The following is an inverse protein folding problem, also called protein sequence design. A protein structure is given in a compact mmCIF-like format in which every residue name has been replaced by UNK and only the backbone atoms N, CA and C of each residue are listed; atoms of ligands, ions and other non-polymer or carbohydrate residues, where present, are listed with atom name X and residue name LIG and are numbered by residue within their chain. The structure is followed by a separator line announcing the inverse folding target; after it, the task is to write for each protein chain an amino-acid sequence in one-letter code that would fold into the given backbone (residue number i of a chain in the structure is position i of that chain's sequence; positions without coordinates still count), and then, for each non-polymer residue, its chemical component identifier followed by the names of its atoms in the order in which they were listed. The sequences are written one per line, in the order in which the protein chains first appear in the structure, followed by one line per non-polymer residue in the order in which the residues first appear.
data_IF_925488161279
#
_entry.id   IF_925488161279
#
_cell.length_a   1.000
_cell.length_b   1.000
_cell.length_c   1.000
_cell.angle_alpha   90.00
_cell.angle_beta   90.00
_cell.angle_gamma   90.00
#
_symmetry.space_group_name_H-M   'P 1'
#
loop_
_entity.id
_entity.type
_entity.pdbx_description
1 polymer ?
#
# COMPACT_ATOMS: atom_id res chain seq x y z
N UNK A 1 9.21 10.69 18.67
CA UNK A 1 9.24 10.70 18.72
C UNK A 1 8.42 9.79 18.34
N UNK A 2 7.33 10.74 17.89
CA UNK A 2 5.91 10.26 17.58
C UNK A 2 5.43 9.86 16.49
N UNK A 3 6.11 10.32 16.29
CA UNK A 3 5.85 10.09 14.26
C UNK A 3 5.79 8.52 13.66
N UNK A 4 6.43 7.50 14.88
CA UNK A 4 6.50 6.55 14.58
C UNK A 4 4.93 5.64 14.28
N UNK A 5 4.37 6.47 14.88
CA UNK A 5 2.92 6.12 15.64
C UNK A 5 1.80 5.92 14.13
N UNK A 6 2.52 6.54 13.02
CA UNK A 6 1.70 6.52 12.07
C UNK A 6 1.43 5.34 11.24
N UNK A 7 2.36 4.20 10.84
CA UNK A 7 3.40 3.10 10.31
C UNK A 7 2.85 2.08 11.20
N UNK A 8 2.68 2.20 12.23
CA UNK A 8 2.71 0.92 13.40
C UNK A 8 1.44 0.52 13.48
N UNK A 9 0.16 1.11 13.21
CA UNK A 9 -1.17 0.75 13.24
C UNK A 9 -1.52 0.02 12.46
N UNK A 10 -0.82 0.38 11.10
CA UNK A 10 -1.42 -0.17 9.51
C UNK A 10 -0.25 -1.94 9.33
N UNK A 11 0.81 -1.73 10.30
CA UNK A 11 1.59 -2.67 10.34
C UNK A 11 1.49 -3.75 11.23
N UNK A 12 0.71 -3.80 11.95
CA UNK A 12 -0.13 -4.56 13.27
C UNK A 12 -1.36 -4.81 12.64
N UNK A 13 -1.78 -4.54 11.94
CA UNK A 13 -3.45 -4.95 11.04
C UNK A 13 -3.47 -5.19 9.60
N UNK A 14 -2.43 -5.54 9.23
CA UNK A 14 -1.78 -6.21 7.86
C UNK A 14 -3.47 -7.05 7.34
N UNK A 15 -3.49 -7.81 8.11
CA UNK A 15 -4.22 -9.34 8.03
C UNK A 15 -6.06 -8.34 7.70
N UNK A 16 -6.10 -6.93 7.84
CA UNK A 16 -7.46 -6.31 7.22
C UNK A 16 -7.15 -5.68 6.14
N UNK A 17 -6.16 -5.55 5.16
CA UNK A 17 -5.72 -5.46 4.17
C UNK A 17 -6.77 -5.80 3.34
N UNK A 18 -7.13 -5.22 1.62
CA UNK A 18 -8.26 -5.74 1.20
C UNK A 18 -8.31 -4.83 0.15
N UNK A 19 -8.77 -5.28 -1.06
CA UNK A 19 -9.22 -4.04 -2.43
C UNK A 19 -10.46 -4.87 -2.78
N UNK A 20 -10.89 -4.01 -3.89
CA UNK A 20 -12.38 -4.05 -4.53
C UNK A 20 -11.43 -4.79 -6.09
N UNK A 21 -12.44 -5.63 -6.61
CA UNK A 21 -12.33 -6.24 -7.81
C UNK A 21 -11.45 -5.30 -8.91
N UNK A 22 -12.10 -3.96 -8.79
CA UNK A 22 -11.51 -2.57 -9.48
C UNK A 22 -10.05 -2.12 -9.15
N UNK A 23 -10.20 -2.52 -7.92
CA UNK A 23 -8.91 -2.22 -7.25
C UNK A 23 -7.62 -3.21 -7.98
N UNK A 24 -8.12 -4.41 -7.67
CA UNK A 24 -7.06 -5.16 -8.47
C UNK A 24 -6.67 -5.06 -9.85
N UNK A 25 -7.85 -4.65 -10.71
CA UNK A 25 -7.32 -4.20 -11.96
C UNK A 25 -6.78 -3.46 -11.92
N UNK A 26 -6.80 -2.01 -11.32
CA UNK A 26 -6.26 -1.31 -11.09
C UNK A 26 -4.57 -1.62 -10.66
N UNK A 27 -4.16 -1.69 -9.92
CA UNK A 27 -2.91 -2.01 -9.25
C UNK A 27 -2.34 -3.05 -10.14
N UNK A 28 -2.83 -4.13 -10.74
CA UNK A 28 -2.07 -4.86 -12.09
C UNK A 28 -1.90 -4.31 -13.14
N UNK A 29 -2.32 -3.06 -13.78
CA UNK A 29 -2.58 -2.83 -14.62
C UNK A 29 -1.64 -1.20 -14.22
N UNK A 30 -1.17 -0.70 -13.58
CA UNK A 30 -0.52 0.24 -13.10
C UNK A 30 1.11 0.08 -12.53
N UNK A 31 0.84 -1.08 -11.72
CA UNK A 31 2.33 -1.65 -11.55
C UNK A 31 2.97 -2.66 -12.77
N UNK A 32 2.34 -3.38 -13.75
CA UNK A 32 2.31 -3.97 -14.90
C UNK A 32 2.72 -5.62 -14.55
N UNK A 33 1.80 -5.78 -13.08
CA UNK A 33 1.35 -7.07 -12.17
C UNK A 33 0.72 -8.23 -12.84
N UNK A 34 1.70 -8.72 -14.19
CA UNK A 34 0.72 -9.95 -15.38
C UNK A 34 0.35 -11.01 -14.45
N UNK A 35 1.89 -11.64 -13.79
CA UNK A 35 1.67 -12.88 -13.22
C UNK A 35 1.06 -13.17 -11.97
N UNK A 36 1.20 -11.90 -11.51
CA UNK A 36 1.02 -12.29 -9.91
C UNK A 36 -0.58 -12.08 -9.46
N UNK A 37 -0.94 -13.43 -8.53
CA UNK A 37 -2.18 -13.76 -8.65
C UNK A 37 -2.65 -12.65 -7.39
N UNK A 38 -2.09 -12.74 -6.40
CA UNK A 38 -2.40 -12.41 -4.91
C UNK A 38 -2.15 -10.58 -5.01
N UNK A 39 -2.41 -9.73 -5.47
CA UNK A 39 -2.58 -8.56 -5.64
C UNK A 39 -1.89 -7.75 -3.93
N UNK A 40 -3.38 -7.98 -3.09
CA UNK A 40 -2.92 -7.48 -1.78
C UNK A 40 -2.00 -8.50 -1.23
N UNK A 41 -1.32 -9.63 -1.00
CA UNK A 41 -0.52 -9.93 -0.54
C UNK A 41 1.02 -8.83 -1.33
N UNK A 42 1.09 -8.83 -2.38
CA UNK A 42 2.29 -8.00 -3.50
C UNK A 42 2.05 -7.14 -2.65
N UNK A 43 0.81 -6.21 -2.06
CA UNK A 43 0.61 -4.84 -1.68
C UNK A 43 1.73 -5.11 0.36
N UNK A 44 0.91 -6.10 0.05
CA UNK A 44 1.99 -6.32 1.76
C UNK A 44 3.11 -6.33 1.75
N UNK A 45 3.77 -7.54 1.17
CA UNK A 45 5.51 -7.56 1.53
C UNK A 45 5.85 -5.91 1.05
N UNK A 46 5.00 -5.49 0.26
CA UNK A 46 5.78 -3.95 0.69
C UNK A 46 6.08 -3.15 1.31
N UNK A 47 4.46 -3.09 2.01
CA UNK A 47 3.93 -2.23 3.27
C UNK A 47 4.99 -2.73 4.55
N UNK A 48 5.60 -4.06 4.02
CA UNK A 48 6.05 -4.56 5.51
C UNK A 48 7.63 -4.94 5.03
N UNK A 49 8.25 -3.88 4.19
CA UNK A 49 9.67 -4.08 3.53
C UNK A 49 10.25 -2.90 4.61
N UNK A 50 11.56 -3.03 5.03
CA UNK A 50 12.17 -2.00 5.97
C UNK A 50 12.60 -0.87 5.80
N UNK A 51 12.63 -0.91 4.30
CA UNK A 51 12.85 0.22 3.38
C UNK A 51 11.43 0.99 2.95
N UNK A 52 10.23 0.80 3.46
CA UNK A 52 9.42 1.23 2.91
C UNK A 52 9.04 2.60 4.14
N UNK A 53 8.22 3.71 3.37
CA UNK A 53 8.19 4.89 4.56
C UNK A 53 6.44 4.88 4.37
N UNK A 54 6.08 4.95 5.38
CA UNK A 54 4.26 4.94 5.61
C UNK A 54 4.24 6.42 5.81
N UNK A 55 3.30 7.41 5.73
CA UNK A 55 2.59 8.34 6.30
C UNK A 55 1.53 8.50 6.51
N UNK A 56 0.52 9.48 7.37
CA UNK A 56 -0.34 9.03 7.19
C UNK A 56 -0.82 10.70 6.77
N UNK A 57 -2.03 10.76 6.20
CA UNK A 57 -2.32 11.64 5.50
C UNK A 57 -3.48 12.00 5.67
N UNK A 58 -4.67 12.59 6.17
CA UNK A 58 -6.02 12.68 6.39
C UNK A 58 -7.06 11.66 6.53
N UNK A 59 -7.39 10.71 5.35
CA UNK A 59 -7.69 9.24 5.85
C UNK A 59 -7.12 8.35 5.14
N UNK A 60 -6.00 8.39 4.86
CA UNK A 60 -5.63 7.51 4.26
C UNK A 60 -3.87 7.39 4.50
N UNK A 61 -3.34 6.32 4.53
CA UNK A 61 -1.39 5.96 4.34
C UNK A 61 -1.23 5.82 2.97
N UNK A 62 -0.27 6.22 3.20
CA UNK A 62 0.56 6.56 1.77
C UNK A 62 1.87 5.89 2.16
N UNK A 63 1.99 4.66 1.14
CA UNK A 63 3.22 4.09 1.66
C UNK A 63 4.40 3.85 0.09
N UNK A 64 5.43 4.62 0.39
CA UNK A 64 6.99 4.75 0.04
C UNK A 64 7.40 3.54 -0.29
N UNK A 65 7.63 2.92 -1.63
CA UNK A 65 9.02 1.76 -1.04
C UNK A 65 9.41 1.85 -2.87
N UNK A 66 10.52 2.21 -2.88
CA UNK A 66 11.43 2.21 -3.60
C UNK A 66 11.18 3.33 -4.82
N UNK A 67 10.29 3.12 -5.82
CA UNK A 67 9.63 3.56 -7.11
C UNK A 67 8.40 3.16 -6.98
N UNK A 68 7.63 2.85 -5.81
CA UNK A 68 6.19 2.97 -6.00
C UNK A 68 5.67 3.10 -4.63
N UNK A 69 4.33 3.54 -5.13
CA UNK A 69 3.63 4.03 -4.20
C UNK A 69 2.08 3.21 -4.45
N UNK A 70 1.70 3.00 -2.78
CA UNK A 70 0.46 2.60 -2.39
C UNK A 70 -0.63 3.27 -1.82
N UNK A 71 -1.60 3.41 -1.88
CA UNK A 71 -2.64 3.79 -1.04
C UNK A 71 -3.69 3.34 -0.40
N UNK A 72 -3.71 3.63 0.99
CA UNK A 72 -4.85 2.95 1.67
C UNK A 72 -5.53 3.37 2.79
N UNK A 73 -6.64 2.95 2.82
CA UNK A 73 -7.43 3.96 3.51
C UNK A 73 -7.39 3.57 4.94
N UNK A 74 -7.50 4.36 5.80
CA UNK A 74 -6.76 3.95 7.38
C UNK A 74 -7.97 3.34 8.04
N UNK A 75 -9.22 4.19 7.42
CA UNK A 75 -10.15 3.26 8.29
C UNK A 75 -10.92 2.45 7.82
N UNK A 76 -10.99 1.61 6.42
CA UNK A 76 -11.65 0.48 5.95
C UNK A 76 -10.57 -0.21 5.85
N UNK A 77 -8.92 0.03 5.71
CA UNK A 77 -8.07 -0.85 5.30
C UNK A 77 -8.22 -1.16 3.69
N UNK A 78 -8.59 -0.59 2.87
CA UNK A 78 -8.92 -0.60 1.68
C UNK A 78 -7.82 -0.25 1.08
N UNK A 79 -7.07 -1.04 0.11
CA UNK A 79 -5.86 -0.33 -0.76
C UNK A 79 -6.70 -0.06 -2.09
N UNK A 80 -6.35 1.44 -1.86
CA UNK A 80 -7.31 2.28 -3.09
C UNK A 80 -7.08 2.11 -4.51
N UNK A 81 -5.31 1.83 -3.69
CA UNK A 81 -4.58 2.10 -5.62
C UNK A 81 -3.10 1.72 -5.28
N UNK A 82 -1.83 1.43 -5.97
CA UNK A 82 -0.38 1.57 -5.97
C UNK A 82 -0.47 1.58 -7.78
N UNK A 83 0.75 2.39 -7.34
CA UNK A 83 1.66 2.69 -9.32
C UNK A 83 3.06 3.31 -8.77
N UNK A 84 3.41 2.84 -9.84
CA UNK A 84 4.99 3.13 -10.14
C UNK A 84 5.11 5.03 -9.56
N UNK A 85 6.04 4.96 -9.09
CA UNK A 85 6.33 6.83 -9.24
C UNK A 85 7.28 7.21 -9.98
N UNK A 86 6.84 8.14 -10.64
CA UNK A 86 8.31 8.71 -11.87
C UNK A 86 8.87 9.23 -11.27
N UNK A 87 10.08 8.71 -10.97
CA UNK A 87 11.40 10.07 -10.21
C UNK A 87 12.49 10.54 -11.70
N UNK A 88 12.53 11.44 -11.55
CA UNK A 88 13.34 12.15 -12.54
C UNK A 88 14.43 12.52 -11.92
#
# INVERSE_FOLDING_TARGET
MMCQTEGTELLRNLNRLHTTELGVVRIRKNLGLTEEKDTVNWCKKRIEAPDSTIVRKGKNWYIYFRDCMITVNAYSYTIITAHKQNRT
#
